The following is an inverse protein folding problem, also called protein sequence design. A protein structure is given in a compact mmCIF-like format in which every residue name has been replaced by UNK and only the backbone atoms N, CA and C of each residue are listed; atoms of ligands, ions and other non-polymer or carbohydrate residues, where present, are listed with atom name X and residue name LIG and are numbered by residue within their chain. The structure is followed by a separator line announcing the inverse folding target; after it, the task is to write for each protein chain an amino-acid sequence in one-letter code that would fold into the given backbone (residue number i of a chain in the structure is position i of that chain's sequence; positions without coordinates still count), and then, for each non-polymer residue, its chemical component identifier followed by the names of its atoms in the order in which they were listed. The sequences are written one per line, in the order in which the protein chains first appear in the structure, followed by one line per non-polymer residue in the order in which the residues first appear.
data_IF_909380860532
#
_entry.id   IF_909380860532
#
_cell.length_a   1.000
_cell.length_b   1.000
_cell.length_c   1.000
_cell.angle_alpha   90.00
_cell.angle_beta   90.00
_cell.angle_gamma   90.00
#
_symmetry.space_group_name_H-M   'P 1'
#
loop_
_entity.id
_entity.type
_entity.pdbx_description
1 polymer ?
#
# COMPACT_ATOMS: atom_id res chain seq x y z
N UNK A 1 -25.26 -20.14 4.66
CA UNK A 1 -24.71 -19.25 5.64
C UNK A 1 -22.99 -19.03 4.40
N UNK A 2 -22.54 -18.54 3.62
CA UNK A 2 -21.19 -18.11 2.97
C UNK A 2 -20.47 -17.52 4.49
N UNK A 3 -19.29 -18.04 4.87
CA UNK A 3 -18.41 -17.74 5.55
C UNK A 3 -17.52 -17.20 4.70
N UNK A 4 -17.25 -16.99 3.56
CA UNK A 4 -16.16 -16.38 2.64
C UNK A 4 -16.30 -15.17 2.97
N UNK A 5 -16.94 -14.16 3.51
CA UNK A 5 -16.51 -12.84 4.04
C UNK A 5 -15.72 -12.60 5.22
N UNK A 6 -15.82 -13.77 6.14
CA UNK A 6 -15.20 -13.70 7.44
C UNK A 6 -13.74 -14.36 6.86
N UNK A 7 -13.81 -15.30 5.69
CA UNK A 7 -12.41 -16.15 5.42
C UNK A 7 -11.59 -15.00 4.69
N UNK A 8 -12.31 -14.23 3.67
CA UNK A 8 -11.36 -13.25 2.99
C UNK A 8 -10.77 -11.85 4.00
N UNK A 9 -11.70 -11.81 5.04
CA UNK A 9 -10.89 -11.02 6.05
C UNK A 9 -10.09 -11.45 6.81
N UNK A 10 -10.19 -12.71 7.44
CA UNK A 10 -8.97 -13.24 7.99
C UNK A 10 -7.90 -13.64 7.21
N UNK A 11 -7.76 -14.11 6.40
CA UNK A 11 -6.71 -14.50 5.06
C UNK A 11 -6.03 -13.00 4.88
N UNK A 12 -6.83 -12.04 4.63
CA UNK A 12 -6.16 -10.79 4.25
C UNK A 12 -5.62 -10.04 5.60
N UNK A 13 -5.91 -10.25 7.07
CA UNK A 13 -5.92 -9.82 8.34
C UNK A 13 -4.26 -10.52 9.06
N UNK A 14 -4.16 -12.23 8.06
CA UNK A 14 -2.95 -12.96 8.88
C UNK A 14 -1.90 -13.10 7.58
N UNK A 15 -2.12 -12.30 6.79
CA UNK A 15 -1.23 -11.72 5.42
C UNK A 15 -1.47 -13.16 4.61
N UNK A 16 -2.38 -14.29 4.31
CA UNK A 16 -2.25 -15.18 3.75
C UNK A 16 -2.81 -14.75 2.27
N UNK A 17 -3.33 -13.95 2.29
CA UNK A 17 -3.25 -12.81 0.91
C UNK A 17 -2.35 -12.43 0.68
N UNK A 18 -1.75 -12.60 -0.66
CA UNK A 18 -0.31 -11.73 -1.22
C UNK A 18 -0.55 -11.71 -2.64
N UNK A 19 0.35 -10.52 -3.26
CA UNK A 19 0.88 -10.63 -4.83
C UNK A 19 2.37 -10.64 -4.76
N UNK A 20 2.89 -11.38 -6.03
CA UNK A 20 4.42 -10.71 -6.02
C UNK A 20 4.63 -9.74 -7.33
N UNK A 21 5.42 -9.40 -7.06
CA UNK A 21 6.29 -7.99 -8.13
C UNK A 21 7.13 -8.25 -8.64
N UNK A 22 7.93 -8.38 -9.48
CA UNK A 22 9.02 -7.80 -9.79
C UNK A 22 9.41 -6.72 -10.34
N UNK A 23 10.96 -6.60 -9.52
CA UNK A 23 11.46 -5.14 -9.69
C UNK A 23 13.14 -5.21 -9.77
N UNK A 24 13.68 -4.78 -10.59
CA UNK A 24 14.94 -4.90 -11.20
C UNK A 24 15.59 -6.54 -11.16
N UNK A 25 14.81 -7.46 -11.04
CA UNK A 25 14.89 -9.09 -11.51
C UNK A 25 14.71 -9.26 -10.59
N UNK A 26 14.52 -9.02 -9.65
CA UNK A 26 13.93 -9.59 -7.67
C UNK A 26 12.56 -9.54 -7.46
N UNK A 27 12.35 -10.77 -7.50
CA UNK A 27 10.70 -10.98 -6.57
C UNK A 27 10.34 -10.62 -5.31
N UNK A 28 9.70 -9.87 -5.43
CA UNK A 28 9.12 -8.94 -4.01
C UNK A 28 7.60 -9.57 -3.12
N UNK A 29 7.27 -9.77 -2.46
CA UNK A 29 5.81 -10.25 -2.12
C UNK A 29 5.48 -8.82 -1.00
N UNK A 30 4.09 -8.72 -1.70
CA UNK A 30 3.17 -7.91 -1.60
C UNK A 30 2.06 -8.24 -0.58
N UNK A 31 1.53 -7.94 0.76
CA UNK A 31 0.55 -8.23 1.70
C UNK A 31 0.28 -7.22 2.08
N UNK A 32 -1.37 -7.13 2.09
CA UNK A 32 -1.99 -6.23 2.66
C UNK A 32 -1.52 -5.72 3.72
N UNK A 33 -1.53 -4.37 3.57
CA UNK A 33 -1.20 -3.25 4.39
C UNK A 33 -1.59 -3.19 5.79
N UNK A 34 -1.05 -2.98 7.07
CA UNK A 34 -1.62 -1.92 7.99
C UNK A 34 -1.98 -0.63 7.81
N UNK A 35 -2.91 -0.16 8.84
CA UNK A 35 -2.88 1.05 8.67
C UNK A 35 -1.84 1.49 8.99
N UNK A 36 -1.03 1.47 9.97
CA UNK A 36 0.31 2.01 10.22
C UNK A 36 1.46 1.85 8.54
N UNK A 37 1.51 1.17 7.94
CA UNK A 37 1.99 0.94 6.68
C UNK A 37 1.52 1.95 5.91
N UNK A 38 -0.20 2.09 5.81
CA UNK A 38 -0.65 2.99 4.71
C UNK A 38 -0.30 4.16 5.17
N UNK A 39 -0.37 4.87 6.56
CA UNK A 39 -0.13 6.02 6.78
C UNK A 39 1.48 6.43 6.64
N UNK A 40 2.40 5.40 6.35
CA UNK A 40 4.17 6.12 6.23
C UNK A 40 3.78 5.90 4.55
N UNK A 41 2.87 5.43 3.64
CA UNK A 41 2.93 5.53 2.53
C UNK A 41 2.46 6.40 1.90
N UNK A 42 1.36 7.13 2.61
CA UNK A 42 0.39 8.70 2.60
C UNK A 42 1.88 9.75 2.90
N UNK A 43 2.53 9.27 4.16
CA UNK A 43 3.16 10.77 4.56
C UNK A 43 4.56 10.64 3.11
N UNK A 44 4.89 9.41 2.70
CA UNK A 44 5.46 9.57 1.60
C UNK A 44 5.00 10.06 0.31
N UNK A 45 4.09 9.71 -0.22
CA UNK A 45 3.33 10.70 -1.57
C UNK A 45 2.94 11.91 -0.94
N UNK A 46 2.81 12.44 0.22
CA UNK A 46 2.27 13.27 0.32
C UNK A 46 3.13 14.58 -0.43
N UNK A 47 4.45 14.23 -0.28
CA UNK A 47 5.83 14.84 -0.44
C UNK A 47 6.18 14.72 -2.25
N UNK A 48 5.20 14.00 -2.46
CA UNK A 48 5.06 13.86 -4.25
C UNK A 48 4.07 14.77 -4.86
N UNK A 49 4.63 15.99 -5.58
CA UNK A 49 3.60 17.33 -5.52
C UNK A 49 2.95 16.36 -7.17
N UNK A 50 1.79 15.69 -6.97
CA UNK A 50 0.78 15.48 -8.18
C UNK A 50 0.14 16.53 -8.97
N UNK A 51 0.52 16.67 -10.15
CA UNK A 51 -0.27 17.76 -11.07
C UNK A 51 -0.72 16.53 -11.50
N UNK A 52 -2.12 16.67 -11.35
CA UNK A 52 -3.07 15.87 -12.22
C UNK A 52 -4.12 14.60 -11.16
N UNK A 53 -5.18 14.32 -11.77
CA UNK A 53 -6.54 13.94 -10.98
C UNK A 53 -6.24 12.28 -10.85
N UNK A 54 -4.83 11.94 -11.12
CA UNK A 54 -4.86 10.67 -11.11
C UNK A 54 -3.28 10.10 -10.97
N UNK A 55 -3.14 8.95 -10.17
CA UNK A 55 -1.46 8.76 -10.02
C UNK A 55 -0.86 8.35 -10.86
N UNK A 56 -1.39 7.80 -12.09
CA UNK A 56 -0.88 7.71 -13.42
C UNK A 56 -0.15 8.87 -13.91
N UNK A 57 -0.64 9.94 -14.03
CA UNK A 57 0.03 10.87 -14.75
C UNK A 57 1.58 11.55 -13.71
N UNK A 58 0.98 11.33 -12.32
CA UNK A 58 2.54 11.42 -11.46
C UNK A 58 3.42 10.46 -11.63
N UNK A 59 2.94 9.33 -12.09
CA UNK A 59 3.98 8.62 -12.12
C UNK A 59 4.86 8.96 -13.78
N UNK A 60 4.49 9.60 -14.20
CA UNK A 60 4.94 10.32 -15.64
C UNK A 60 6.40 11.32 -15.69
N UNK A 61 6.21 11.64 -14.23
CA UNK A 61 7.23 12.83 -14.43
C UNK A 61 8.91 12.00 -13.72
N UNK A 62 8.64 10.72 -13.74
CA UNK A 62 9.60 9.68 -12.69
C UNK A 62 11.05 9.85 -12.97
N UNK A 63 11.96 11.03 -13.83
CA UNK A 63 13.57 11.29 -13.38
C UNK A 63 13.62 11.78 -12.27
N UNK A 64 12.56 12.69 -12.10
CA UNK A 64 12.99 13.17 -10.47
C UNK A 64 12.09 13.04 -9.42
N UNK A 65 11.29 12.26 -9.68
CA UNK A 65 10.12 11.62 -8.66
C UNK A 65 10.30 10.27 -8.00
N UNK A 66 11.20 9.63 -8.02
CA UNK A 66 11.52 8.25 -7.69
C UNK A 66 11.42 8.24 -6.72
N UNK A 67 12.51 8.92 -5.70
CA UNK A 67 13.06 8.52 -4.19
C UNK A 67 11.63 8.47 -3.28
N UNK A 68 11.14 9.34 -3.13
CA UNK A 68 9.68 8.67 -1.99
C UNK A 68 8.73 7.83 -2.55
N UNK A 69 8.49 7.95 -4.26
CA UNK A 69 8.00 6.85 -4.64
C UNK A 69 8.04 5.25 -3.97
N UNK A 70 9.76 5.40 -4.42
CA UNK A 70 10.36 3.95 -4.01
C UNK A 70 10.56 3.54 -2.21
N UNK A 71 10.41 4.99 -1.41
CA UNK A 71 10.10 4.88 -0.31
C UNK A 71 8.90 4.02 -0.15
N UNK A 72 7.73 4.25 -0.69
CA UNK A 72 6.68 4.04 -0.72
C UNK A 72 6.31 2.25 -0.47
N UNK A 73 6.71 2.39 -1.99
CA UNK A 73 6.78 0.75 -2.23
C UNK A 73 7.76 0.13 -1.75
N UNK A 74 8.22 0.50 -1.23
CA UNK A 74 9.52 -0.32 0.37
C UNK A 74 8.73 -0.50 1.35
N UNK A 75 8.05 0.45 1.81
CA UNK A 75 7.14 0.66 3.15
C UNK A 75 5.90 -0.51 3.03
N UNK A 76 5.66 -0.51 1.43
CA UNK A 76 4.52 -1.69 1.07
C UNK A 76 5.26 -3.26 1.86
N UNK A 77 6.12 -3.63 0.85
CA UNK A 77 6.97 -4.74 0.69
C UNK A 77 7.42 -5.14 2.25
N UNK A 78 7.97 -4.27 3.22
CA UNK A 78 8.40 -4.65 4.03
C UNK A 78 8.71 -4.03 5.63
N UNK A 79 7.41 -2.69 5.11
CA UNK A 79 6.95 -2.20 6.02
C UNK A 79 8.05 -0.74 6.62
N UNK A 80 9.35 -0.75 6.06
CA UNK A 80 10.05 0.63 5.97
C UNK A 80 10.71 0.97 4.89
N UNK A 81 11.48 1.93 4.99
CA UNK A 81 12.30 2.66 3.54
C UNK A 81 13.47 1.67 2.76
N UNK A 82 14.10 0.39 3.84
CA UNK A 82 15.11 -0.12 3.80
C UNK A 82 15.35 -1.05 2.31
N UNK A 83 14.03 -0.92 1.45
CA UNK A 83 14.34 -1.48 0.24
C UNK A 83 14.46 -0.59 -0.93
N UNK A 84 14.39 0.98 -0.54
CA UNK A 84 14.21 2.18 -1.77
C UNK A 84 15.29 1.90 -3.08
N UNK A 85 16.58 2.03 -2.26
CA UNK A 85 17.70 2.13 -2.89
C UNK A 85 17.60 0.44 -3.92
N UNK A 86 17.23 -0.49 -3.67
CA UNK A 86 16.96 -1.75 -4.17
C UNK A 86 15.92 -1.23 -5.41
N UNK A 87 15.39 -0.80 -5.29
CA UNK A 87 14.26 -0.72 -6.21
C UNK A 87 14.28 0.32 -7.70
N UNK A 88 15.49 1.38 -7.12
CA UNK A 88 16.02 2.12 -8.07
C UNK A 88 16.82 1.12 -9.74
N UNK A 89 16.83 -0.06 -9.14
CA UNK A 89 17.00 -0.75 -10.49
C UNK A 89 16.27 -1.32 -11.42
N UNK A 90 15.12 -1.03 -10.99
CA UNK A 90 13.81 -1.36 -11.37
C UNK A 90 13.39 -0.58 -12.56
N UNK A 91 12.47 -0.94 -13.51
CA UNK A 91 11.84 -0.20 -15.29
C UNK A 91 10.85 0.50 -14.35
N UNK A 92 10.32 1.52 -15.03
CA UNK A 92 9.24 2.53 -14.99
C UNK A 92 8.14 1.48 -14.89
N UNK A 93 7.92 0.52 -16.47
CA UNK A 93 6.52 -0.14 -16.01
C UNK A 93 6.61 -1.55 -14.80
N UNK A 94 7.87 -1.70 -14.19
CA UNK A 94 8.36 -2.59 -13.22
C UNK A 94 7.74 -1.85 -11.74
N UNK A 95 8.03 -0.79 -11.69
CA UNK A 95 7.40 0.31 -10.54
C UNK A 95 6.11 0.56 -10.80
N UNK A 96 5.47 0.95 -11.71
CA UNK A 96 4.28 1.39 -12.02
C UNK A 96 3.28 -0.06 -11.36
N UNK A 97 3.40 -1.34 -12.03
CA UNK A 97 2.73 -2.76 -11.73
C UNK A 97 2.72 -2.83 -10.30
N UNK A 98 4.33 -2.28 -9.75
CA UNK A 98 4.27 -2.97 -8.10
C UNK A 98 3.34 -1.81 -7.56
N UNK A 99 3.44 -0.57 -7.75
CA UNK A 99 2.52 0.26 -7.48
C UNK A 99 0.84 -0.01 -7.39
N UNK A 100 0.32 -0.42 -8.29
CA UNK A 100 -0.81 -0.78 -8.85
C UNK A 100 -1.30 -2.31 -8.28
N UNK A 101 0.11 -2.92 -7.70
CA UNK A 101 -0.66 -4.44 -6.90
C UNK A 101 -0.34 -3.36 -5.57
N UNK A 102 0.24 -2.74 -5.29
CA UNK A 102 0.27 -1.75 -3.72
C UNK A 102 -1.44 -1.60 -3.76
N UNK A 103 -1.79 -1.22 -4.40
CA UNK A 103 -3.21 -0.18 -3.85
C UNK A 103 -4.52 -0.75 -4.67
N UNK A 104 -4.11 -2.36 -4.79
CA UNK A 104 -5.00 -2.83 -5.19
C UNK A 104 -5.24 -4.52 -3.11
N UNK A 105 -4.04 -4.66 -2.73
CA UNK A 105 -3.56 -4.71 -1.75
C UNK A 105 -4.14 -4.24 -0.48
N UNK A 106 -4.34 -2.79 -0.48
CA UNK A 106 -5.03 -1.93 0.29
C UNK A 106 -6.59 -2.15 0.13
N UNK A 107 -7.09 -3.46 0.06
CA UNK A 107 -8.62 -3.73 0.41
C UNK A 107 -9.43 -2.86 1.69
N UNK A 108 -10.32 -2.78 1.42
CA UNK A 108 -11.33 -1.85 2.06
C UNK A 108 -11.73 -2.95 3.67
N UNK A 109 -11.90 -4.03 3.08
CA UNK A 109 -11.94 -5.51 3.40
C UNK A 109 -11.81 -5.75 5.18
N UNK A 110 -11.01 -4.72 5.56
CA UNK A 110 -10.57 -4.47 7.31
C UNK A 110 -11.36 -3.53 7.36
N UNK A 111 -11.69 -2.72 6.93
CA UNK A 111 -12.83 -1.33 7.65
C UNK A 111 -14.05 -1.87 7.33
N UNK A 112 -14.63 -2.95 6.31
CA UNK A 112 -15.72 -3.24 6.28
C UNK A 112 -15.95 -4.63 7.40
N UNK A 113 -15.06 -5.20 7.62
CA UNK A 113 -15.04 -6.06 9.34
C UNK A 113 -15.89 -5.03 10.46
N UNK A 114 -14.92 -4.35 10.41
CA UNK A 114 -15.03 -2.84 11.58
C UNK A 114 -16.14 -2.28 11.31
N UNK A 115 -16.92 -2.05 10.43
CA UNK A 115 -18.93 -1.71 9.95
C UNK A 115 -19.09 -2.21 10.44
N UNK A 116 -19.11 -3.71 10.16
CA UNK A 116 -20.02 -4.81 10.28
C UNK A 116 -20.08 -5.10 11.90
N UNK A 117 -19.31 -4.98 12.53
CA UNK A 117 -18.88 -4.66 13.98
C UNK A 117 -19.50 -3.33 14.61
N UNK A 118 -21.10 -2.65 14.00
CA UNK A 118 -21.67 -2.13 14.87
C UNK A 118 -21.35 -0.73 15.34
N UNK A 119 -19.94 -0.37 16.39
CA UNK A 119 -19.94 0.70 16.41
C UNK A 119 -18.15 1.07 16.20
N UNK A 120 -18.75 1.69 15.33
CA UNK A 120 -16.65 2.31 14.48
C UNK A 120 -16.62 3.69 15.46
N UNK A 121 -17.86 4.43 16.18
CA UNK A 121 -18.11 5.36 16.53
C UNK A 121 -17.50 5.38 17.28
N UNK A 122 -16.62 4.06 18.57
CA UNK A 122 -16.52 3.93 19.85
C UNK A 122 -14.59 3.80 19.63
N UNK A 123 -14.51 4.20 18.29
CA UNK A 123 -13.21 3.81 17.97
C UNK A 123 -12.35 4.66 17.54
N UNK A 124 -12.84 5.23 16.69
CA UNK A 124 -12.95 7.24 16.35
C UNK A 124 -12.55 7.86 17.84
N UNK A 125 -11.23 7.73 18.16
CA UNK A 125 -10.58 8.33 19.23
C UNK A 125 -10.93 9.87 19.07
N UNK A 126 -11.82 10.19 20.40
CA UNK A 126 -11.64 11.80 20.91
C UNK A 126 -10.31 12.11 20.52
N UNK A 127 -10.10 13.14 20.16
CA UNK A 127 -8.62 13.96 20.26
C UNK A 127 -8.78 14.44 22.03
N UNK A 128 -7.51 13.78 22.34
CA UNK A 128 -6.76 14.27 24.05
C UNK A 128 -6.51 16.13 23.82
N UNK A 129 -7.60 16.68 24.61
CA UNK A 129 -7.49 18.27 24.79
C UNK A 129 -6.37 18.29 26.17
#
# INVERSE_FOLDING_TARGET
MNNQAAKTVSDALLGLDFMNVEIGGMVYTIKPPTIKIICRVIHHFSNIGMTGDNVMEAIKELPEIAGDMLKGISCFICGSEELAENLENGTFEEVRNALEVCFSMMDISAFQCVSSMRNVSMLAARPKQ
#
